data_IF_773867685281
#
_entry.id   IF_773867685281
#
_cell.length_a   1.000
_cell.length_b   1.000
_cell.length_c   1.000
_cell.angle_alpha   90.00
_cell.angle_beta   90.00
_cell.angle_gamma   90.00
#
_symmetry.space_group_name_H-M   'P 1'
#
loop_
_entity.id
_entity.type
_entity.pdbx_description
1 polymer ?
#
# COMPACT_ATOMS: atom_id res chain seq x y z
N UNK A 1 -7.38 0.12 -12.53
CA UNK A 1 -8.41 0.51 -10.63
C UNK A 1 -7.33 0.74 -9.79
N UNK A 2 -6.14 -0.22 -9.66
CA UNK A 2 -5.38 -0.30 -8.50
C UNK A 2 -4.52 1.34 -8.90
N UNK A 3 -3.95 1.52 -9.92
CA UNK A 3 -3.14 2.80 -10.10
C UNK A 3 -3.94 4.14 -9.99
N UNK A 4 -5.32 4.26 -10.08
CA UNK A 4 -6.13 5.67 -9.72
C UNK A 4 -6.43 4.99 -8.30
N UNK A 5 -6.54 3.96 -7.45
CA UNK A 5 -6.81 3.92 -5.77
C UNK A 5 -5.46 4.53 -4.87
N UNK A 6 -4.29 4.10 -5.73
CA UNK A 6 -2.91 4.67 -5.34
C UNK A 6 -2.76 6.23 -5.49
N UNK A 7 -3.50 6.78 -6.57
CA UNK A 7 -2.90 8.21 -6.85
C UNK A 7 -4.32 8.82 -5.85
N UNK A 8 -5.93 8.34 -5.60
CA UNK A 8 -6.43 8.68 -4.58
C UNK A 8 -6.28 9.00 -3.33
N UNK A 9 -5.22 7.84 -3.12
CA UNK A 9 -5.01 7.53 -1.54
C UNK A 9 -3.93 8.55 -0.83
N UNK A 10 -3.27 9.52 -2.26
CA UNK A 10 -2.76 10.43 -1.53
C UNK A 10 -2.94 11.76 -0.92
N UNK A 11 -4.58 11.84 -1.37
CA UNK A 11 -4.99 12.64 -0.19
C UNK A 11 -5.89 12.24 0.70
N UNK A 12 -5.64 11.22 1.33
CA UNK A 12 -6.27 10.66 2.51
C UNK A 12 -4.83 10.37 3.23
N UNK A 13 -3.85 10.61 3.09
CA UNK A 13 -2.44 10.32 3.44
C UNK A 13 -1.89 10.49 5.28
N UNK A 14 -2.64 11.42 5.41
CA UNK A 14 -2.83 11.92 7.10
C UNK A 14 -3.69 10.94 7.74
N UNK A 15 -4.73 10.61 7.04
CA UNK A 15 -5.91 9.88 7.64
C UNK A 15 -5.81 8.37 8.03
N UNK A 16 -4.99 7.77 7.09
CA UNK A 16 -4.97 6.88 7.08
C UNK A 16 -3.38 5.73 7.18
N UNK A 17 -3.35 5.10 7.98
CA UNK A 17 -2.45 3.98 8.28
C UNK A 17 -1.77 3.56 7.03
N UNK A 18 -2.55 2.69 6.44
CA UNK A 18 -2.15 1.66 5.86
C UNK A 18 -3.36 1.51 4.68
N UNK A 19 -2.78 1.93 3.52
CA UNK A 19 -3.56 1.21 2.07
C UNK A 19 -2.93 -0.25 1.84
N UNK A 20 -3.64 -0.88 1.19
CA UNK A 20 -4.14 -2.20 1.18
C UNK A 20 -4.63 -2.71 -0.28
N UNK A 21 -3.92 -3.81 -0.96
CA UNK A 21 -5.28 -4.34 -2.13
C UNK A 21 -4.37 -5.78 -2.43
N UNK A 22 -5.05 -6.40 -2.61
CA UNK A 22 -4.62 -7.75 -3.15
C UNK A 22 -4.82 -7.80 -4.93
N UNK A 23 -3.48 -8.64 -5.48
CA UNK A 23 -2.95 -8.49 -6.59
C UNK A 23 -3.12 -9.92 -7.40
N UNK A 24 -3.61 -10.22 -7.89
CA UNK A 24 -3.57 -11.87 -8.72
C UNK A 24 -2.88 -11.94 -9.31
N UNK A 25 -2.71 -10.74 -10.55
CA UNK A 25 -1.67 -11.20 -11.42
C UNK A 25 0.07 -10.80 -10.86
N UNK A 26 1.41 -11.19 -10.80
CA UNK A 26 2.37 -11.00 -10.96
C UNK A 26 2.93 -9.79 -11.62
N UNK A 27 2.49 -9.91 -13.30
CA UNK A 27 3.31 -9.14 -14.09
C UNK A 27 2.38 -7.79 -13.73
N UNK A 28 1.29 -7.49 -12.89
CA UNK A 28 1.18 -5.69 -12.68
C UNK A 28 2.20 -5.28 -11.80
N UNK A 29 2.59 -5.84 -10.57
CA UNK A 29 3.34 -5.38 -9.93
C UNK A 29 4.69 -4.01 -10.28
N UNK A 30 5.16 -4.49 -11.31
CA UNK A 30 6.20 -3.78 -11.98
C UNK A 30 5.60 -1.57 -11.86
N UNK A 31 4.37 -1.87 -12.70
CA UNK A 31 3.92 -0.51 -12.85
C UNK A 31 3.07 0.12 -11.53
N UNK A 32 2.94 -0.99 -10.88
CA UNK A 32 2.12 -0.61 -9.52
C UNK A 32 3.05 -0.03 -8.43
N UNK A 33 4.85 -0.44 -9.04
CA UNK A 33 5.58 -0.06 -7.95
C UNK A 33 6.15 1.47 -8.52
N UNK A 34 5.69 1.54 -9.14
CA UNK A 34 6.04 2.84 -10.26
C UNK A 34 5.35 4.04 -9.64
N UNK A 35 3.65 4.34 -10.15
CA UNK A 35 2.50 4.62 -9.29
C UNK A 35 2.94 4.75 -7.52
N UNK A 36 3.14 3.60 -6.88
CA UNK A 36 3.51 4.25 -5.65
C UNK A 36 4.36 4.98 -5.51
N UNK A 37 5.97 5.03 -6.30
CA UNK A 37 6.82 5.71 -6.18
C UNK A 37 6.58 7.18 -6.43
N UNK A 38 5.95 7.47 -7.85
CA UNK A 38 5.30 8.74 -7.84
C UNK A 38 4.40 9.50 -6.97
N UNK A 39 3.55 8.75 -6.85
CA UNK A 39 2.59 8.94 -5.26
C UNK A 39 3.57 9.33 -4.16
N UNK A 40 4.36 9.12 -3.94
CA UNK A 40 5.16 9.56 -3.00
C UNK A 40 4.77 8.16 -1.83
N UNK A 41 4.75 7.50 -1.62
CA UNK A 41 4.20 5.82 -0.72
C UNK A 41 6.29 6.16 -0.11
N UNK A 42 6.32 6.17 1.09
CA UNK A 42 7.49 5.87 2.15
C UNK A 42 7.48 4.41 2.13
N UNK A 43 7.02 3.48 2.49
CA UNK A 43 6.81 2.27 2.76
C UNK A 43 5.55 1.26 1.72
N UNK A 44 5.99 0.64 1.10
CA UNK A 44 5.43 -0.73 0.33
C UNK A 44 5.87 -1.65 1.06
N UNK A 45 4.93 -2.47 1.14
CA UNK A 45 5.19 -3.97 2.07
C UNK A 45 4.46 -4.84 0.71
N UNK A 46 5.30 -6.09 0.57
CA UNK A 46 4.66 -7.06 -0.28
C UNK A 46 4.51 -8.60 0.82
N UNK A 47 3.76 -9.04 -0.02
CA UNK A 47 3.53 -10.64 0.87
C UNK A 47 3.36 -11.29 -0.28
N UNK A 48 3.83 -12.35 -0.37
CA UNK A 48 3.05 -13.56 -1.18
C UNK A 48 2.19 -14.29 -0.74
N UNK A 49 1.05 -14.45 -1.24
CA UNK A 49 -0.30 -15.26 -0.61
C UNK A 49 -0.65 -16.64 -1.69
N UNK A 50 -0.41 -17.84 -1.41
CA UNK A 50 -1.20 -18.88 -1.83
C UNK A 50 -2.26 -19.89 -1.14
N UNK A 51 -3.23 -19.57 -1.84
CA UNK A 51 -3.93 -20.72 -1.33
C UNK A 51 -4.46 -21.66 -2.47
N UNK A 52 -4.43 -23.49 -2.12
CA UNK A 52 -3.91 -24.00 -3.00
C UNK A 52 -3.55 -23.70 -4.46
N UNK A 53 -4.18 -23.69 -5.81
CA UNK A 53 -3.70 -23.25 -7.07
C UNK A 53 -3.88 -20.97 -7.34
N UNK A 54 -4.31 -20.90 -6.42
CA UNK A 54 -4.47 -19.65 -6.39
C UNK A 54 -3.30 -18.80 -5.99
N UNK A 55 -2.43 -18.04 -6.84
CA UNK A 55 -1.11 -17.36 -6.27
C UNK A 55 -1.94 -15.57 -6.73
N UNK A 56 -1.69 -15.14 -5.22
CA UNK A 56 -2.19 -13.82 -5.44
C UNK A 56 -0.59 -13.06 -4.17
N UNK A 57 -0.53 -11.45 -4.44
CA UNK A 57 -0.08 -10.44 -3.82
C UNK A 57 -0.62 -9.78 -2.99
N UNK A 58 -0.63 -10.10 -1.41
CA UNK A 58 -0.79 -8.62 -0.63
C UNK A 58 0.03 -7.43 -0.49
N UNK A 59 -0.55 -6.38 -1.41
CA UNK A 59 0.44 -5.02 -1.31
C UNK A 59 -0.74 -4.17 -0.10
N UNK A 60 0.84 -3.77 0.79
CA UNK A 60 0.48 -2.53 1.39
C UNK A 60 1.16 -1.54 1.43
N UNK A 61 0.53 0.16 1.63
CA UNK A 61 2.28 0.84 1.54
C UNK A 61 1.17 2.07 2.47
N UNK A 62 1.91 3.34 2.62
CA UNK A 62 1.84 4.00 3.58
C UNK A 62 2.85 5.40 3.34
N UNK A 63 2.27 6.25 3.46
CA UNK A 63 2.30 7.95 3.39
C UNK A 63 3.41 8.47 4.69
N UNK A 64 3.19 7.51 5.71
CA UNK A 64 3.75 7.94 7.09
C UNK A 64 5.25 6.73 7.73
N UNK A 65 6.13 7.62 7.45
CA UNK A 65 7.57 7.25 8.10
C UNK A 65 6.76 6.75 9.45
N UNK A 66 8.23 5.83 10.09
CA UNK A 66 7.96 4.90 11.27
C UNK A 66 7.67 6.30 12.31
N UNK A 67 7.68 7.02 12.50
CA UNK A 67 7.67 7.57 13.21
C UNK A 67 6.47 8.39 13.39
N UNK A 68 5.96 8.97 12.63
CA UNK A 68 4.26 9.19 12.23
C UNK A 68 3.74 7.83 12.18
N UNK A 69 4.15 6.87 12.13
CA UNK A 69 3.44 5.58 12.26
C UNK A 69 2.82 5.44 13.78
N UNK A 70 3.92 5.67 14.67
CA UNK A 70 4.00 5.28 16.04
C UNK A 70 2.95 6.73 16.53
N UNK A 71 3.35 7.57 16.32
CA UNK A 71 2.68 8.61 16.71
C UNK A 71 0.90 8.62 16.04
N UNK A 72 0.31 7.84 15.23
CA UNK A 72 -0.49 7.70 14.96
C UNK A 72 -1.48 6.85 15.79
N UNK A 73 -0.72 5.45 16.14
CA UNK A 73 -1.25 4.48 16.79
C UNK A 73 -0.98 5.30 18.26
N UNK A 74 -0.44 6.02 18.87
CA UNK A 74 -0.40 6.29 19.92
C UNK A 74 -1.80 7.54 20.87
N UNK A 75 -1.95 7.93 19.37
CA UNK A 75 -3.14 8.73 19.89
C UNK A 75 -4.34 8.70 20.41
N UNK A 76 -4.42 9.06 21.57
CA UNK A 76 -5.31 9.02 22.20
C UNK A 76 -7.12 9.38 21.58
N UNK A 77 -7.99 8.39 21.39
CA UNK A 77 -8.74 8.62 20.70
C UNK A 77 -10.34 9.58 21.42
#
# INVERSE_FOLDING_TARGET
FIKKMIAESQSFRRQVLWFTTLVSRGENLPPLYRALTEAGAVKVVKKEMAQGQKQSRFIAWTFMDDDQRRRFITRKR
#
